data_IF_877074050002
#
_entry.id   IF_877074050002
#
_cell.length_a   1.000
_cell.length_b   1.000
_cell.length_c   1.000
_cell.angle_alpha   90.00
_cell.angle_beta   90.00
_cell.angle_gamma   90.00
#
_symmetry.space_group_name_H-M   'P 1'
#
loop_
_entity.id
_entity.type
_entity.pdbx_description
1 polymer ?
#
# COMPACT_ATOMS: atom_id res chain seq x y z
N UNK A 1 23.70 -5.65 -20.14
CA UNK A 1 24.27 -4.05 -20.66
C UNK A 1 22.72 -3.62 -21.18
N UNK A 2 23.31 -2.38 -20.25
CA UNK A 2 22.35 -1.46 -21.04
C UNK A 2 22.30 -1.09 -22.53
N UNK A 3 20.88 -0.80 -22.82
CA UNK A 3 20.73 -0.87 -24.59
C UNK A 3 21.51 1.08 -24.89
N UNK A 4 22.40 0.83 -26.15
CA UNK A 4 22.64 2.40 -26.39
C UNK A 4 21.71 2.75 -27.10
N UNK A 5 20.99 4.76 -27.47
CA UNK A 5 20.24 5.12 -27.76
C UNK A 5 20.12 4.63 -28.84
N UNK A 6 21.30 4.78 -29.46
CA UNK A 6 21.62 4.33 -31.18
C UNK A 6 21.13 3.36 -31.59
N UNK A 7 21.60 2.03 -30.27
CA UNK A 7 21.38 0.62 -30.94
C UNK A 7 19.47 0.22 -30.77
N UNK A 8 18.96 1.06 -29.88
CA UNK A 8 17.39 1.28 -29.78
C UNK A 8 17.04 1.88 -30.77
N UNK A 9 17.39 2.96 -32.12
CA UNK A 9 16.44 3.65 -32.58
C UNK A 9 16.90 2.74 -33.91
N UNK A 10 17.84 1.68 -34.00
CA UNK A 10 17.79 1.16 -35.23
C UNK A 10 17.12 -0.16 -35.10
N UNK A 11 16.89 -0.74 -34.22
CA UNK A 11 15.98 -1.56 -33.63
C UNK A 11 14.65 -1.19 -33.86
N UNK A 12 14.07 0.14 -33.32
CA UNK A 12 13.23 0.61 -33.64
C UNK A 12 12.90 0.88 -34.83
N UNK A 13 13.73 1.13 -36.22
CA UNK A 13 13.83 1.73 -37.05
C UNK A 13 13.70 0.49 -37.91
N UNK A 14 13.56 -0.99 -37.33
CA UNK A 14 13.71 -1.99 -38.17
C UNK A 14 14.95 -3.08 -38.98
N UNK A 15 16.16 -1.83 -38.41
CA UNK A 15 17.38 -1.87 -39.35
C UNK A 15 18.18 -2.92 -38.61
N UNK A 16 18.02 -3.09 -37.69
CA UNK A 16 18.18 -4.80 -36.24
C UNK A 16 17.24 -5.28 -35.58
N UNK A 17 17.74 -6.50 -35.51
CA UNK A 17 16.35 -7.45 -34.69
C UNK A 17 16.11 -7.13 -33.03
N UNK A 18 15.53 -7.41 -33.16
CA UNK A 18 15.00 -6.80 -31.71
C UNK A 18 15.40 -8.02 -30.67
N UNK A 19 15.21 -8.42 -29.56
CA UNK A 19 16.15 -9.20 -28.68
C UNK A 19 14.65 -10.12 -28.30
N UNK A 20 13.53 -9.84 -28.04
CA UNK A 20 12.36 -10.85 -28.25
C UNK A 20 11.04 -9.85 -28.72
N UNK A 21 10.08 -10.54 -29.74
CA UNK A 21 8.91 -10.30 -30.40
C UNK A 21 8.23 -10.59 -29.71
N UNK A 22 6.96 -10.32 -29.34
CA UNK A 22 5.35 -11.27 -28.79
C UNK A 22 5.09 -10.67 -30.04
N UNK A 23 4.18 -11.76 -30.59
CA UNK A 23 3.29 -11.97 -31.77
C UNK A 23 2.05 -11.94 -31.83
N UNK A 24 1.06 -11.23 -32.80
CA UNK A 24 -0.11 -11.39 -32.46
C UNK A 24 -0.66 -11.02 -31.16
N UNK A 25 -0.05 -9.88 -30.81
CA UNK A 25 -1.08 -9.46 -29.52
C UNK A 25 -2.08 -8.91 -29.43
N UNK A 26 -2.91 -8.51 -28.75
CA UNK A 26 -4.19 -7.74 -28.58
C UNK A 26 -3.74 -6.29 -27.81
N UNK A 27 -3.23 -5.29 -28.02
CA UNK A 27 -2.71 -4.34 -27.36
C UNK A 27 -3.42 -3.29 -26.66
N UNK A 28 -3.23 -3.68 -25.54
CA UNK A 28 -4.88 -2.26 -24.62
C UNK A 28 -3.69 -0.83 -24.79
N UNK A 29 -3.87 -0.44 -26.03
CA UNK A 29 -3.65 1.90 -25.72
C UNK A 29 -4.71 1.95 -24.53
N UNK A 30 -3.62 2.15 -23.46
CA UNK A 30 -4.00 3.25 -22.47
C UNK A 30 -3.82 4.73 -22.72
N UNK A 31 -2.98 5.36 -23.80
CA UNK A 31 -3.34 6.64 -24.42
C UNK A 31 -3.99 6.90 -25.09
N UNK A 32 -4.67 5.86 -25.73
CA UNK A 32 -5.94 6.64 -27.16
C UNK A 32 -7.17 5.58 -26.69
N UNK A 33 -7.27 4.82 -25.92
CA UNK A 33 -8.34 4.01 -25.53
C UNK A 33 -9.01 3.03 -26.54
N UNK A 34 -8.33 2.33 -26.97
CA UNK A 34 -8.20 1.37 -27.79
C UNK A 34 -7.53 0.19 -28.20
N UNK A 35 -8.37 -0.85 -28.58
CA UNK A 35 -7.36 -2.23 -28.79
C UNK A 35 -7.05 -2.45 -29.99
N UNK A 36 -5.99 -3.12 -30.13
CA UNK A 36 -5.01 -3.01 -31.85
C UNK A 36 -4.13 -4.32 -31.69
N UNK A 37 -4.74 -5.49 -32.84
CA UNK A 37 -3.95 -6.13 -32.90
C UNK A 37 -2.36 -5.80 -33.78
N UNK A 38 -1.26 -6.28 -33.15
CA UNK A 38 0.27 -5.94 -33.67
C UNK A 38 1.32 -7.27 -33.03
N UNK A 39 2.19 -6.91 -33.01
CA UNK A 39 3.49 -7.37 -32.67
C UNK A 39 3.83 -6.26 -31.28
N UNK A 40 4.53 -7.05 -30.51
CA UNK A 40 5.50 -6.12 -29.45
C UNK A 40 7.16 -5.99 -29.65
N UNK A 41 7.52 -5.42 -30.31
CA UNK A 41 9.19 -5.38 -30.11
C UNK A 41 10.00 -4.69 -29.25
N UNK A 42 10.85 -5.50 -28.29
CA UNK A 42 11.49 -6.00 -27.13
C UNK A 42 13.04 -5.80 -27.43
N UNK A 43 13.47 -4.51 -27.19
CA UNK A 43 15.30 -4.74 -26.91
C UNK A 43 15.89 -4.23 -25.58
N UNK A 44 16.55 -4.90 -25.34
CA UNK A 44 17.08 -5.06 -23.78
C UNK A 44 15.86 -5.32 -22.99
N UNK A 45 15.96 -4.30 -22.06
CA UNK A 45 14.41 -3.84 -20.93
C UNK A 45 13.33 -2.53 -21.50
N UNK A 46 13.97 -2.41 -22.77
CA UNK A 46 12.88 -1.35 -23.04
C UNK A 46 11.75 -2.00 -24.22
N UNK A 47 11.04 -1.13 -24.80
CA UNK A 47 9.89 -1.47 -25.65
C UNK A 47 10.41 -0.97 -27.06
N UNK A 48 10.43 -1.37 -28.33
CA UNK A 48 11.77 -0.87 -29.14
C UNK A 48 10.33 -0.32 -30.46
N UNK A 49 9.15 -0.97 -30.26
CA UNK A 49 8.55 -0.75 -31.75
C UNK A 49 7.27 -1.56 -31.50
N UNK A 50 6.24 -1.48 -32.28
CA UNK A 50 4.49 -1.74 -32.21
C UNK A 50 4.58 -1.71 -33.75
N UNK A 51 4.38 -3.44 -34.20
CA UNK A 51 4.22 -3.64 -35.79
C UNK A 51 4.72 -4.79 -36.24
N UNK A 52 5.27 -4.52 -37.28
CA UNK A 52 5.79 -6.02 -38.24
C UNK A 52 7.42 -5.94 -38.11
N UNK A 53 8.02 -6.14 -37.01
CA UNK A 53 9.60 -6.79 -36.34
C UNK A 53 9.55 -7.99 -36.23
N UNK A 54 10.76 -8.46 -36.58
CA UNK A 54 11.89 -9.71 -36.10
C UNK A 54 12.60 -9.33 -35.16
N UNK A 55 12.26 -10.65 -34.05
CA UNK A 55 12.96 -10.78 -33.23
C UNK A 55 13.99 -12.18 -33.34
N UNK A 56 15.12 -12.29 -31.97
CA UNK A 56 16.06 -13.47 -31.59
C UNK A 56 15.01 -14.02 -31.34
N UNK A 57 14.54 -13.61 -30.60
CA UNK A 57 13.13 -14.77 -29.71
C UNK A 57 11.77 -14.67 -30.37
N UNK A 58 11.00 -14.82 -30.79
CA UNK A 58 9.81 -14.76 -31.13
C UNK A 58 8.70 -15.84 -30.26
N UNK A 59 7.69 -14.94 -29.18
CA UNK A 59 6.84 -15.46 -28.34
C UNK A 59 5.05 -15.14 -29.29
N UNK A 60 4.38 -16.21 -29.97
CA UNK A 60 3.03 -15.87 -30.32
C UNK A 60 2.43 -16.13 -28.96
N UNK A 61 1.74 -15.02 -29.04
CA UNK A 61 0.65 -14.83 -27.94
C UNK A 61 -0.63 -15.01 -28.35
N UNK A 62 -1.05 -15.54 -29.77
CA UNK A 62 -2.37 -16.57 -30.09
C UNK A 62 -3.46 -15.75 -29.78
N UNK A 63 -3.19 -13.83 -30.07
CA UNK A 63 -4.81 -13.09 -29.62
C UNK A 63 -4.52 -12.99 -28.17
N UNK A 64 -3.60 -13.56 -27.45
CA UNK A 64 -4.00 -12.83 -26.24
C UNK A 64 -3.95 -11.33 -25.85
N UNK A 65 -4.13 -10.95 -24.67
CA UNK A 65 -3.78 -9.25 -24.88
C UNK A 65 -3.04 -8.92 -23.83
N UNK A 66 -2.18 -7.88 -24.22
CA UNK A 66 -1.25 -7.08 -23.58
C UNK A 66 -1.29 -5.42 -22.95
N UNK A 67 -1.16 -5.42 -21.70
CA UNK A 67 -0.87 -4.37 -21.16
C UNK A 67 -0.11 -3.80 -20.42
N UNK A 68 0.13 -2.69 -20.40
CA UNK A 68 1.68 -1.74 -19.09
C UNK A 68 1.22 -2.77 -17.99
N UNK A 69 2.46 -3.44 -17.35
CA UNK A 69 2.33 -4.43 -15.80
C UNK A 69 2.20 -3.02 -15.14
N UNK A 70 0.93 -3.59 -13.91
CA UNK A 70 0.07 -2.39 -12.90
C UNK A 70 0.93 -1.81 -11.78
N UNK A 71 1.31 -1.08 -11.45
CA UNK A 71 1.34 0.04 -10.57
C UNK A 71 0.76 0.58 -9.24
N UNK A 72 0.70 -0.27 -7.94
CA UNK A 72 0.47 -0.21 -6.78
C UNK A 72 0.89 1.39 -6.24
N UNK A 73 -0.59 1.68 -6.26
CA UNK A 73 0.06 3.52 -5.93
C UNK A 73 -0.01 4.00 -4.66
N UNK A 74 -0.28 2.93 -3.48
CA UNK A 74 -0.31 3.30 -2.11
C UNK A 74 -0.54 1.31 -1.27
N UNK A 75 0.49 1.08 -0.52
CA UNK A 75 0.40 0.17 -0.49
C UNK A 75 1.46 -0.04 1.11
N UNK A 76 0.80 -0.57 2.27
CA UNK A 76 2.29 -0.65 3.25
C UNK A 76 2.62 -2.80 3.06
N UNK A 77 3.82 -2.46 2.78
CA UNK A 77 4.06 -4.07 2.58
C UNK A 77 4.01 -4.70 3.74
N UNK A 78 4.54 -4.48 4.88
CA UNK A 78 4.62 -4.72 6.42
C UNK A 78 3.15 -5.40 7.18
N UNK A 79 2.26 -4.86 6.00
CA UNK A 79 0.97 -5.50 6.87
C UNK A 79 0.73 -6.52 5.31
N UNK A 80 1.99 -7.38 5.01
CA UNK A 80 1.55 -8.42 4.24
C UNK A 80 2.50 -9.11 4.98
N UNK A 81 3.17 -9.27 6.20
CA UNK A 81 3.93 -9.65 6.84
C UNK A 81 5.01 -10.09 6.55
N UNK A 82 5.42 -9.92 4.69
CA UNK A 82 6.39 -10.11 4.41
C UNK A 82 7.58 -9.19 3.81
N UNK A 83 8.88 -9.94 3.57
CA UNK A 83 9.95 -9.28 3.23
C UNK A 83 9.86 -8.64 2.08
N UNK A 84 10.29 -7.85 1.32
CA UNK A 84 10.32 -6.85 -0.08
C UNK A 84 10.33 -8.05 -1.25
N UNK A 85 11.63 -8.86 -0.96
CA UNK A 85 11.70 -10.20 -2.25
C UNK A 85 10.85 -10.99 -2.16
N UNK A 86 9.93 -11.05 -0.72
CA UNK A 86 8.93 -12.37 -0.48
C UNK A 86 7.66 -11.67 -1.22
N UNK A 87 7.38 -10.18 -0.90
CA UNK A 87 5.83 -9.70 -1.63
C UNK A 87 6.04 -9.71 -3.27
N UNK A 88 7.38 -9.13 -3.34
CA UNK A 88 7.15 -9.31 -5.08
C UNK A 88 7.13 -10.49 -5.62
N UNK A 89 7.71 -11.48 -4.95
CA UNK A 89 7.14 -12.69 -5.54
C UNK A 89 5.59 -13.56 -5.30
N UNK A 90 5.20 -12.76 -4.32
CA UNK A 90 3.61 -13.05 -4.37
C UNK A 90 2.83 -12.06 -5.25
N UNK A 91 3.22 -10.84 -5.59
CA UNK A 91 2.66 -10.11 -6.31
C UNK A 91 2.81 -10.43 -7.78
N UNK A 92 3.92 -10.41 -8.44
CA UNK A 92 4.44 -10.71 -9.71
C UNK A 92 3.60 -11.71 -10.73
N UNK A 93 3.13 -12.86 -10.18
CA UNK A 93 2.28 -13.35 -10.57
C UNK A 93 1.05 -12.90 -10.95
N UNK A 94 0.46 -12.05 -10.25
CA UNK A 94 -0.91 -10.94 -10.47
C UNK A 94 -0.50 -9.63 -11.68
N UNK A 95 0.57 -9.48 -12.17
CA UNK A 95 0.94 -8.60 -12.94
C UNK A 95 1.70 -7.35 -12.47
N UNK A 96 1.69 -7.13 -11.17
CA UNK A 96 2.05 -5.95 -10.27
C UNK A 96 3.40 -6.33 -10.42
N UNK A 97 3.88 -4.85 -11.06
CA UNK A 97 5.49 -4.76 -11.38
C UNK A 97 5.75 -3.71 -10.61
N UNK A 98 5.26 -2.93 -10.31
CA UNK A 98 5.90 -2.08 -9.37
C UNK A 98 4.65 -1.39 -8.71
N UNK A 99 5.54 -0.96 -7.16
CA UNK A 99 4.85 -0.65 -6.11
C UNK A 99 5.44 0.99 -5.32
N UNK A 100 4.13 2.02 -4.86
CA UNK A 100 4.51 3.08 -3.84
C UNK A 100 4.31 2.81 -2.86
N UNK A 101 5.13 2.59 -2.07
CA UNK A 101 4.76 2.31 -0.76
C UNK A 101 5.46 3.63 0.39
N UNK A 102 4.16 3.07 1.68
CA UNK A 102 4.71 3.88 3.01
C UNK A 102 4.43 3.20 3.89
N UNK A 103 6.42 2.90 3.71
CA UNK A 103 7.21 1.84 4.98
C UNK A 103 6.62 2.63 6.66
N UNK A 104 5.75 3.21 7.00
CA UNK A 104 5.26 4.01 8.13
C UNK A 104 4.96 3.01 9.30
N UNK A 105 5.37 1.50 9.15
CA UNK A 105 5.00 1.08 10.20
C UNK A 105 6.44 0.34 10.99
N UNK A 106 7.35 -0.12 9.68
CA UNK A 106 9.35 -0.54 10.25
C UNK A 106 9.40 0.82 10.53
N UNK A 107 8.92 2.63 9.93
CA UNK A 107 9.67 3.62 10.97
C UNK A 107 9.32 3.69 12.29
N UNK A 108 7.68 3.38 12.44
CA UNK A 108 7.24 3.18 13.61
C UNK A 108 8.18 2.12 14.34
N UNK A 109 8.31 1.64 14.35
CA UNK A 109 9.31 0.31 15.53
C UNK A 109 10.74 1.23 15.41
N UNK A 110 11.72 1.02 14.11
CA UNK A 110 13.09 1.06 14.17
C UNK A 110 13.56 3.07 12.99
N UNK A 111 12.29 3.71 13.25
CA UNK A 111 12.56 4.96 12.91
C UNK A 111 13.64 4.74 10.97
N UNK A 112 14.59 5.61 11.17
CA UNK A 112 15.81 5.84 10.10
C UNK A 112 15.77 4.28 9.66
N UNK A 113 16.58 3.78 10.11
CA UNK A 113 17.38 2.23 10.27
C UNK A 113 16.07 1.63 9.46
N UNK A 114 14.70 1.35 9.55
CA UNK A 114 13.61 0.86 9.13
C UNK A 114 13.27 1.09 7.64
N UNK A 115 13.53 2.31 7.28
CA UNK A 115 13.26 3.10 6.13
C UNK A 115 14.40 2.58 5.13
N UNK A 116 15.60 3.17 5.92
CA UNK A 116 17.01 2.49 4.97
C UNK A 116 16.72 1.24 4.91
N UNK A 117 16.55 0.12 5.73
CA UNK A 117 16.13 -1.33 5.32
C UNK A 117 15.22 -1.73 4.20
N UNK A 118 13.79 -0.86 3.89
CA UNK A 118 13.31 -0.97 2.80
C UNK A 118 13.58 -0.43 1.40
N UNK A 119 14.51 0.92 1.57
CA UNK A 119 15.44 1.38 0.20
C UNK A 119 16.71 -0.09 0.00
N UNK A 120 17.01 -0.97 0.62
CA UNK A 120 18.27 -1.49 0.50
C UNK A 120 17.74 -2.46 0.14
N UNK A 121 16.25 -3.12 1.05
CA UNK A 121 15.79 -4.25 0.59
C UNK A 121 14.74 -4.44 -0.80
N UNK A 122 14.62 -3.10 -1.47
CA UNK A 122 14.01 -3.09 -2.45
C UNK A 122 15.06 -3.04 -3.81
N UNK A 123 16.63 -3.08 -3.46
CA UNK A 123 17.15 -2.95 -4.27
C UNK A 123 17.48 -4.45 -5.45
N UNK A 124 17.69 -4.44 -6.48
CA UNK A 124 17.82 -5.70 -7.09
C UNK A 124 16.83 -6.84 -7.14
N UNK A 125 15.38 -6.46 -7.30
CA UNK A 125 14.29 -7.60 -7.05
C UNK A 125 13.93 -7.75 -8.26
N UNK A 126 13.12 -8.31 -9.25
CA UNK A 126 12.67 -8.31 -10.47
C UNK A 126 11.65 -7.26 -10.34
N UNK A 127 11.39 -6.80 -9.30
CA UNK A 127 10.12 -5.64 -9.20
C UNK A 127 10.67 -4.49 -8.56
N UNK A 128 9.68 -3.29 -8.70
CA UNK A 128 10.08 -1.59 -8.79
C UNK A 128 9.44 -1.46 -7.46
N UNK A 129 10.37 -0.80 -6.30
CA UNK A 129 9.93 -0.64 -5.58
C UNK A 129 9.96 1.44 -4.85
N UNK A 130 8.97 2.26 -5.17
CA UNK A 130 9.20 3.72 -4.64
C UNK A 130 8.55 3.65 -3.68
N UNK A 131 9.31 4.66 -2.81
CA UNK A 131 9.04 4.97 -1.49
C UNK A 131 8.08 6.48 -1.41
N UNK A 132 7.23 6.85 -0.43
CA UNK A 132 6.43 8.02 0.09
C UNK A 132 7.29 7.64 1.44
N UNK A 133 8.21 8.43 1.86
CA UNK A 133 9.20 9.03 3.55
C UNK A 133 7.36 9.15 4.23
N UNK A 134 7.90 8.17 5.91
CA UNK A 134 6.35 8.18 6.76
C UNK A 134 6.48 9.33 7.51
N UNK A 135 5.35 10.27 7.08
CA UNK A 135 4.95 11.62 7.20
C UNK A 135 4.67 11.75 9.13
N UNK A 136 4.09 10.64 9.64
CA UNK A 136 3.80 10.35 11.18
C UNK A 136 4.22 9.72 12.17
N UNK A 137 5.12 9.80 12.25
CA UNK A 137 5.92 8.48 13.15
C UNK A 137 6.46 9.51 14.52
N UNK A 138 6.07 9.44 15.49
CA UNK A 138 4.57 8.55 15.95
C UNK A 138 3.70 9.42 15.52
N UNK A 139 2.21 9.00 15.12
CA UNK A 139 0.82 9.23 14.52
C UNK A 139 0.52 10.31 15.77
N UNK A 140 0.86 10.32 17.26
CA UNK A 140 0.12 10.67 18.41
C UNK A 140 0.98 10.95 19.65
N UNK A 141 1.62 12.22 19.74
CA UNK A 141 2.43 12.25 21.30
C UNK A 141 1.66 11.81 22.40
N UNK A 142 0.34 10.87 22.58
CA UNK A 142 0.02 10.30 23.21
C UNK A 142 0.28 8.45 23.51
N UNK A 143 1.10 7.88 22.69
CA UNK A 143 1.57 7.09 23.05
C UNK A 143 3.34 6.63 22.91
N UNK A 144 3.97 5.76 23.26
CA UNK A 144 5.31 5.71 23.03
C UNK A 144 5.30 4.41 21.68
N UNK A 145 6.24 5.08 20.50
CA UNK A 145 6.60 4.83 19.24
C UNK A 145 8.05 3.65 19.69
N UNK A 146 8.63 3.57 18.82
CA UNK A 146 9.95 2.72 18.99
C UNK A 146 11.12 3.65 18.23
N UNK A 147 10.53 5.33 17.20
CA UNK A 147 10.75 6.10 16.87
C UNK A 147 10.38 7.14 16.46
N UNK A 148 11.07 8.40 16.09
CA UNK A 148 10.41 9.75 16.04
C UNK A 148 11.44 10.02 14.61
N UNK A 149 10.53 10.39 13.25
CA UNK A 149 10.87 11.05 11.90
C UNK A 149 10.74 12.57 11.98
N UNK A 150 12.23 13.15 12.20
CA UNK A 150 12.06 14.26 12.60
C UNK A 150 12.23 15.49 11.10
N UNK A 151 11.90 16.16 10.34
CA UNK A 151 11.96 17.35 9.57
C UNK A 151 13.19 17.08 8.78
N UNK A 152 14.43 17.09 9.62
CA UNK A 152 15.99 16.78 8.90
C UNK A 152 16.13 15.59 8.48
N UNK A 153 15.27 14.46 8.62
CA UNK A 153 15.47 12.70 8.43
C UNK A 153 14.62 13.12 7.07
N UNK A 154 13.72 13.66 6.82
CA UNK A 154 12.51 13.85 5.51
C UNK A 154 13.86 14.80 4.65
N UNK A 155 14.05 15.61 4.91
CA UNK A 155 14.59 16.35 3.82
C UNK A 155 16.08 15.67 3.56
N UNK A 156 16.90 14.79 3.76
CA UNK A 156 17.74 13.57 3.53
C UNK A 156 17.51 12.38 2.67
N UNK A 157 16.15 11.94 2.65
CA UNK A 157 15.28 10.71 2.40
C UNK A 157 15.11 11.47 0.77
N UNK A 158 14.11 12.88 0.85
CA UNK A 158 13.70 13.17 0.04
C UNK A 158 14.54 13.74 -1.48
N UNK A 159 15.76 12.95 -1.35
CA UNK A 159 16.82 13.50 -2.48
C UNK A 159 16.79 12.21 -3.17
N UNK A 160 16.74 10.93 -2.53
CA UNK A 160 16.91 9.71 -2.87
C UNK A 160 16.00 9.80 -4.72
N UNK A 161 17.00 9.20 -5.28
CA UNK A 161 15.96 8.96 -6.52
C UNK A 161 14.56 7.95 -6.11
N UNK A 162 14.57 7.44 -5.75
CA UNK A 162 13.31 6.04 -5.18
C UNK A 162 12.47 6.80 -4.66
N UNK A 163 12.83 7.93 -3.91
CA UNK A 163 11.42 8.30 -3.13
C UNK A 163 11.08 9.84 -4.05
N UNK A 164 9.56 9.61 -3.91
CA UNK A 164 8.10 10.27 -4.64
C UNK A 164 8.05 11.33 -3.91
N UNK A 165 7.95 11.66 -2.67
CA UNK A 165 7.66 12.08 -1.51
C UNK A 165 7.74 12.05 -0.59
N UNK A 166 6.43 12.42 0.41
CA UNK A 166 6.06 12.07 2.11
C UNK A 166 4.84 11.56 1.95
N UNK A 167 4.48 9.92 2.85
CA UNK A 167 3.75 9.19 2.99
C UNK A 167 2.64 9.89 3.51
N UNK A 168 1.64 9.20 3.51
CA UNK A 168 0.22 10.04 3.90
C UNK A 168 0.02 10.64 5.07
N UNK A 169 -0.43 11.83 5.27
CA UNK A 169 -0.20 12.91 6.31
C UNK A 169 -1.65 12.71 7.08
N UNK A 170 -1.31 11.89 7.60
CA UNK A 170 -2.80 11.42 8.86
C UNK A 170 -2.77 12.76 9.87
N UNK A 171 -1.77 13.56 10.26
CA UNK A 171 -1.81 14.30 11.23
C UNK A 171 -2.70 15.58 10.57
N UNK A 172 -3.72 15.19 9.76
CA UNK A 172 -4.04 16.30 9.29
C UNK A 172 -4.68 17.32 10.06
N UNK A 173 -4.80 16.87 11.25
CA UNK A 173 -4.93 18.60 12.78
C UNK A 173 -3.56 19.45 12.59
N UNK A 174 -2.58 18.66 12.70
CA UNK A 174 -1.43 19.39 13.03
C UNK A 174 -1.15 20.07 11.90
N UNK A 175 -1.77 19.54 10.75
CA UNK A 175 -1.58 20.46 8.98
C UNK A 175 -2.51 21.68 9.64
N UNK A 176 -3.92 21.54 9.98
CA UNK A 176 -5.09 22.54 10.25
C UNK A 176 -4.41 23.67 11.24
N UNK A 177 -4.23 23.20 12.22
CA UNK A 177 -3.96 23.93 12.93
C UNK A 177 -2.27 24.71 13.25
N UNK A 178 -1.86 24.06 11.79
CA UNK A 178 -0.03 25.15 11.60
C UNK A 178 1.06 24.51 12.61
N UNK A 179 0.90 23.57 13.29
CA UNK A 179 1.87 23.11 13.92
C UNK A 179 3.51 22.92 13.68
N UNK A 180 4.22 23.76 14.33
CA UNK A 180 5.42 24.07 13.94
C UNK A 180 6.32 22.50 12.99
N UNK A 181 6.61 21.20 14.09
CA UNK A 181 6.83 20.45 13.36
C UNK A 181 6.45 19.38 12.23
N UNK A 182 5.02 19.49 12.24
CA UNK A 182 4.18 18.96 11.01
C UNK A 182 4.15 20.09 9.98
N UNK A 183 4.35 21.23 9.76
CA UNK A 183 4.63 22.34 8.71
C UNK A 183 6.18 22.41 8.53
N UNK A 184 7.26 21.94 8.88
CA UNK A 184 8.41 22.19 8.84
C UNK A 184 8.57 20.74 7.87
N UNK A 185 7.85 19.53 8.11
CA UNK A 185 7.46 17.95 7.18
C UNK A 185 7.23 18.88 5.97
N UNK A 186 5.96 19.20 6.08
CA UNK A 186 5.29 19.75 4.82
C UNK A 186 6.01 20.39 3.95
N UNK A 187 6.53 21.57 4.27
CA UNK A 187 8.18 22.42 3.84
C UNK A 187 9.20 21.54 3.14
N UNK A 188 9.45 21.12 3.98
CA UNK A 188 10.46 19.92 3.29
C UNK A 188 10.64 18.97 1.91
N UNK A 189 8.89 18.64 2.32
CA UNK A 189 8.37 18.04 0.81
C UNK A 189 8.03 19.20 -0.12
N UNK A 190 8.43 20.24 -0.42
CA UNK A 190 8.46 21.23 -1.36
C UNK A 190 8.89 20.60 -2.71
N UNK A 191 8.06 20.91 -3.84
CA UNK A 191 8.27 19.87 -5.12
C UNK A 191 8.64 18.67 -4.97
N UNK A 192 8.02 17.77 -4.08
CA UNK A 192 7.89 16.53 -4.35
C UNK A 192 5.58 16.35 -4.25
N UNK A 193 5.59 15.20 -4.34
CA UNK A 193 4.01 14.50 -3.80
C UNK A 193 4.13 14.57 -2.48
N UNK A 194 2.52 14.55 -1.55
CA UNK A 194 2.34 14.71 0.04
C UNK A 194 0.93 14.09 -0.17
N UNK A 195 1.19 12.53 -0.17
CA UNK A 195 -0.39 11.89 -0.06
C UNK A 195 -0.80 12.01 1.06
N UNK A 196 -2.31 11.95 1.44
CA UNK A 196 -3.55 12.18 1.85
C UNK A 196 -4.01 11.07 2.82
N UNK A 197 -4.32 11.55 3.76
CA UNK A 197 -5.02 10.62 4.75
C UNK A 197 -5.83 11.24 6.16
N UNK A 198 -7.36 11.61 5.26
CA UNK A 198 -8.25 12.81 5.57
C UNK A 198 -9.61 12.06 5.91
N UNK A 199 -9.93 10.81 6.68
CA UNK A 199 -11.23 10.78 6.43
C UNK A 199 -12.19 11.52 7.08
N UNK A 200 -13.14 11.98 6.45
CA UNK A 200 -14.30 12.90 6.71
C UNK A 200 -14.13 14.21 6.98
N UNK A 201 -12.75 14.67 6.61
CA UNK A 201 -12.13 15.78 6.20
C UNK A 201 -13.22 16.42 4.65
N UNK A 202 -13.91 17.64 5.45
CA UNK A 202 -14.93 18.73 4.19
C UNK A 202 -14.63 19.64 4.69
N UNK A 203 -15.27 21.13 3.49
CA UNK A 203 -15.25 22.29 3.26
C UNK A 203 -14.27 23.26 3.42
N UNK A 204 -14.24 24.11 4.28
CA UNK A 204 -12.78 24.68 4.61
C UNK A 204 -11.62 24.36 5.00
N UNK A 205 -11.68 23.28 6.29
CA UNK A 205 -10.60 22.54 6.62
C UNK A 205 -9.98 21.50 5.73
N UNK A 206 -10.75 20.69 4.79
CA UNK A 206 -10.94 19.79 3.15
C UNK A 206 -9.58 20.95 2.32
N UNK A 207 -10.07 22.56 2.45
CA UNK A 207 -9.28 23.34 1.02
C UNK A 207 -8.40 23.87 1.68
N UNK A 208 -7.94 23.99 3.56
CA UNK A 208 -6.77 24.23 3.75
C UNK A 208 -6.09 23.34 3.83
N UNK A 209 -6.25 21.56 4.06
CA UNK A 209 -5.09 20.79 4.14
C UNK A 209 -4.53 20.73 2.54
N UNK A 210 -5.42 20.83 1.34
CA UNK A 210 -5.08 20.76 -0.09
C UNK A 210 -4.24 22.02 -0.31
N UNK A 211 -4.49 23.30 0.51
CA UNK A 211 -4.07 24.22 0.44
C UNK A 211 -2.02 24.06 0.87
N UNK A 212 -2.39 23.26 1.20
CA UNK A 212 -0.96 22.71 2.41
C UNK A 212 0.19 21.75 1.33
N UNK A 213 -0.61 21.42 0.29
CA UNK A 213 0.46 20.88 -0.72
C UNK A 213 -0.18 19.02 -0.68
N UNK A 214 -1.28 18.65 0.11
CA UNK A 214 -1.75 17.43 -0.11
C UNK A 214 -2.82 16.94 -1.15
N UNK A 215 -2.19 15.83 -1.88
CA UNK A 215 -2.73 16.28 -3.37
C UNK A 215 -3.41 14.69 -3.78
N UNK A 216 -3.28 13.42 -2.78
CA UNK A 216 -4.33 12.10 -3.10
C UNK A 216 -5.40 12.08 -1.53
N UNK A 217 -6.09 10.85 -1.66
CA UNK A 217 -6.81 10.59 -0.22
C UNK A 217 -6.91 9.11 -0.51
N UNK A 218 -6.50 8.04 0.26
CA UNK A 218 -6.98 6.91 0.37
C UNK A 218 -8.55 6.41 1.22
N UNK A 219 -8.72 7.66 2.01
CA UNK A 219 -9.40 7.40 3.35
C UNK A 219 -11.01 7.41 2.78
N UNK A 220 -11.55 7.70 2.02
CA UNK A 220 -12.84 7.95 1.27
C UNK A 220 -13.46 6.88 1.27
N UNK A 221 -14.95 6.56 2.21
CA UNK A 221 -15.81 5.75 2.46
C UNK A 221 -16.68 5.72 2.06
N UNK A 222 -17.52 7.12 1.42
CA UNK A 222 -18.57 7.47 0.27
C UNK A 222 -18.20 8.30 -0.61
N UNK A 223 -19.23 7.85 -1.92
CA UNK A 223 -19.02 8.76 -2.74
C UNK A 223 -19.51 10.04 -2.87
N UNK A 224 -19.58 10.80 -2.21
CA UNK A 224 -19.96 12.12 -2.08
C UNK A 224 -18.98 13.02 -1.46
N UNK A 225 -18.31 12.39 -0.67
CA UNK A 225 -16.89 12.76 -0.17
C UNK A 225 -15.91 12.43 -0.91
N UNK A 226 -15.54 11.38 -1.63
CA UNK A 226 -14.53 11.63 -2.83
C UNK A 226 -14.79 12.29 -3.65
N UNK A 227 -16.10 12.98 -4.19
CA UNK A 227 -16.46 13.70 -5.20
C UNK A 227 -16.28 15.35 -4.74
N UNK A 228 -16.34 15.58 -3.26
CA UNK A 228 -16.03 16.76 -2.85
C UNK A 228 -14.29 16.71 -2.90
N UNK A 229 -13.44 15.86 -2.32
CA UNK A 229 -12.25 15.75 -2.41
C UNK A 229 -11.47 15.76 -4.37
N UNK A 230 -12.58 15.05 -4.73
CA UNK A 230 -12.01 15.23 -6.38
C UNK A 230 -11.98 16.67 -7.50
N UNK A 231 -13.39 17.38 -6.56
CA UNK A 231 -13.63 18.72 -7.15
C UNK A 231 -12.76 19.58 -6.76
N UNK A 232 -12.40 19.65 -5.69
CA UNK A 232 -11.05 20.29 -5.22
C UNK A 232 -9.51 20.32 -5.75
N UNK A 233 -9.52 18.89 -6.41
CA UNK A 233 -8.39 18.69 -7.61
C UNK A 233 -7.48 17.98 -6.78
N UNK A 234 -8.28 16.58 -5.79
CA UNK A 234 -7.23 16.18 -5.49
C UNK A 234 -7.32 14.89 -5.76
N UNK A 235 -6.25 14.31 -6.22
CA UNK A 235 -5.99 12.13 -6.88
C UNK A 235 -7.33 11.59 -5.73
N UNK A 236 -8.32 10.71 -6.08
CA UNK A 236 -8.45 9.82 -5.11
C UNK A 236 -7.91 8.19 -5.36
N UNK A 237 -7.10 7.54 -4.34
CA UNK A 237 -6.88 6.28 -4.36
C UNK A 237 -7.83 5.49 -4.19
N UNK A 238 -8.68 4.58 -4.72
CA UNK A 238 -9.44 3.62 -4.12
C UNK A 238 -9.01 2.78 -3.79
N UNK A 239 -9.28 2.29 -2.58
CA UNK A 239 -8.47 1.04 -2.29
C UNK A 239 -9.68 0.26 -2.25
N UNK A 240 -8.74 -1.14 -2.05
CA UNK A 240 -9.43 -2.92 -2.15
C UNK A 240 -8.32 -3.63 -1.34
N UNK A 241 -8.48 -3.30 0.47
CA UNK A 241 -7.95 -3.90 1.13
C UNK A 241 -8.37 -5.12 1.96
N UNK A 242 -7.51 -5.98 3.04
CA UNK A 242 -8.06 -6.73 3.94
C UNK A 242 -8.90 -6.18 4.74
N UNK A 243 -8.52 -4.51 5.58
CA UNK A 243 -9.20 -4.32 6.60
C UNK A 243 -10.58 -2.99 6.30
N UNK A 244 -10.36 -2.70 5.09
CA UNK A 244 -10.64 -1.60 4.76
C UNK A 244 -10.89 -1.82 2.93
N UNK A 245 -12.33 -1.90 2.55
CA UNK A 245 -12.74 -2.33 0.92
C UNK A 245 -13.69 -0.83 0.64
N UNK A 246 -13.27 -0.19 -0.08
CA UNK A 246 -13.97 0.78 -0.75
C UNK A 246 -14.34 0.84 -1.98
N UNK A 247 -13.61 -0.33 -3.03
CA UNK A 247 -13.82 0.04 -4.19
C UNK A 247 -15.28 0.15 -5.19
N UNK A 248 -16.14 -1.23 -4.51
CA UNK A 248 -17.71 -0.93 -5.01
C UNK A 248 -18.38 0.65 -4.62
N UNK A 249 -18.15 0.98 -3.58
CA UNK A 249 -18.56 2.08 -3.11
C UNK A 249 -18.28 3.05 -3.41
N UNK A 250 -16.97 3.12 -3.99
CA UNK A 250 -16.49 4.55 -4.82
C UNK A 250 -16.34 4.36 -6.62
N UNK A 251 -16.46 3.39 -7.50
CA UNK A 251 -16.64 3.38 -8.62
C UNK A 251 -17.47 3.88 -9.03
N UNK A 252 -18.64 4.15 -8.60
CA UNK A 252 -19.77 4.87 -9.37
C UNK A 252 -18.95 6.42 -9.55
N UNK A 253 -17.88 7.19 -8.76
CA UNK A 253 -17.03 7.94 -9.06
C UNK A 253 -16.25 8.23 -10.57
N UNK A 254 -15.82 7.03 -11.09
CA UNK A 254 -15.18 6.85 -11.81
C UNK A 254 -16.09 7.01 -13.12
N UNK A 255 -15.83 7.70 -13.82
CA UNK A 255 -16.10 7.82 -15.43
C UNK A 255 -14.99 8.45 -16.15
N UNK A 256 -15.42 8.38 -17.62
CA UNK A 256 -14.65 8.84 -18.54
C UNK A 256 -13.81 10.60 -18.20
N UNK A 257 -14.59 11.17 -17.59
CA UNK A 257 -14.03 12.70 -17.62
C UNK A 257 -13.57 12.67 -16.34
N UNK A 258 -13.95 11.78 -15.02
CA UNK A 258 -12.79 11.79 -13.87
C UNK A 258 -11.60 10.61 -13.64
N UNK A 259 -11.45 9.64 -14.54
CA UNK A 259 -10.61 8.53 -14.38
C UNK A 259 -9.33 8.94 -14.17
N UNK A 260 -9.07 9.86 -14.51
CA UNK A 260 -7.34 10.61 -14.87
C UNK A 260 -7.16 11.19 -13.09
N UNK A 261 -8.42 10.99 -12.85
CA UNK A 261 -8.03 11.33 -11.10
C UNK A 261 -8.42 10.37 -10.24
N UNK A 262 -8.15 9.45 -10.63
CA UNK A 262 -8.97 8.19 -9.92
C UNK A 262 -7.33 7.23 -10.07
N UNK A 263 -6.90 6.20 -9.06
CA UNK A 263 -6.21 4.98 -9.76
C UNK A 263 -6.34 4.29 -8.15
N UNK A 264 -6.23 3.08 -8.41
CA UNK A 264 -6.23 1.58 -7.48
C UNK A 264 -5.29 1.36 -6.60
N UNK A 265 -5.53 1.29 -5.41
CA UNK A 265 -4.21 1.06 -4.54
C UNK A 265 -4.72 -0.25 -3.78
N UNK A 266 -4.06 -1.05 -3.07
CA UNK A 266 -4.18 -2.06 -1.95
C UNK A 266 -4.15 -1.42 -0.49
N UNK A 267 -3.54 -0.47 -0.11
CA UNK A 267 -3.34 0.08 1.69
C UNK A 267 -3.27 -1.15 2.04
N UNK A 268 -3.83 -1.57 2.73
CA UNK A 268 -3.12 -3.02 3.84
C UNK A 268 -3.37 -4.26 3.44
N UNK A 269 -2.82 -5.07 3.14
CA UNK A 269 -2.91 -6.46 2.50
C UNK A 269 -2.69 -7.87 3.26
N UNK A 270 -3.03 -8.59 3.88
CA UNK A 270 -3.11 -9.93 4.67
C UNK A 270 -2.63 -10.58 3.41
N UNK A 271 -1.32 -11.44 3.61
CA UNK A 271 -0.87 -12.71 2.91
C UNK A 271 -1.90 -13.65 2.27
N UNK A 272 -2.58 -14.32 3.46
CA UNK A 272 -3.72 -15.23 2.80
C UNK A 272 -4.74 -14.65 1.95
N UNK A 273 -5.54 -13.28 1.80
CA UNK A 273 -6.25 -12.39 0.67
C UNK A 273 -5.03 -12.04 -0.76
N UNK A 274 -4.19 -12.09 -0.15
CA UNK A 274 -3.11 -11.82 -1.48
C UNK A 274 -2.94 -13.36 -2.27
N UNK A 275 -2.79 -14.32 -1.97
CA UNK A 275 -2.54 -15.59 -2.23
C UNK A 275 -4.09 -16.05 -2.68
N UNK A 276 -5.31 -15.88 -1.78
CA UNK A 276 -6.29 -16.45 -2.32
C UNK A 276 -7.06 -15.76 -3.72
N UNK A 277 -6.99 -14.25 -3.17
CA UNK A 277 -7.62 -13.31 -3.97
C UNK A 277 -6.94 -12.61 -4.91
N UNK A 278 -5.40 -12.36 -5.20
CA UNK A 278 -5.12 -11.80 -5.95
C UNK A 278 -4.16 -10.76 -4.88
N UNK A 279 -3.99 -10.07 -6.63
CA UNK A 279 -3.19 -8.25 -6.17
C UNK A 279 -4.00 -7.13 -6.88
N UNK A 280 -3.31 -6.22 -7.52
CA UNK A 280 -4.13 -5.13 -8.36
C UNK A 280 -5.16 -6.02 -9.67
N UNK A 281 -4.72 -7.01 -9.95
CA UNK A 281 -5.19 -8.08 -11.31
C UNK A 281 -6.92 -8.44 -10.38
N UNK A 282 -7.12 -8.85 -8.95
CA UNK A 282 -8.45 -9.01 -8.64
C UNK A 282 -9.09 -7.76 -8.44
N UNK A 283 -8.77 -6.70 -7.87
CA UNK A 283 -9.31 -5.04 -8.43
C UNK A 283 -9.55 -4.32 -9.39
N UNK A 284 -8.58 -5.01 -10.59
CA UNK A 284 -9.00 -4.96 -11.94
C UNK A 284 -10.69 -5.61 -12.23
N UNK A 285 -10.72 -6.85 -11.87
CA UNK A 285 -11.14 -7.89 -12.26
C UNK A 285 -13.34 -7.62 -11.77
N UNK A 286 -12.24 -7.01 -10.09
CA UNK A 286 -13.80 -6.92 -9.49
C UNK A 286 -14.41 -5.59 -10.26
N UNK A 287 -13.73 -4.74 -10.75
CA UNK A 287 -14.01 -3.52 -11.30
C UNK A 287 -14.75 -3.40 -12.49
N UNK A 288 -14.14 -4.23 -13.22
CA UNK A 288 -14.50 -4.83 -14.87
C UNK A 288 -15.87 -5.51 -14.46
N UNK A 289 -16.10 -6.75 -13.60
CA UNK A 289 -17.10 -7.32 -13.35
C UNK A 289 -18.13 -6.17 -12.82
N UNK A 290 -17.72 -5.28 -12.27
CA UNK A 290 -18.99 -4.15 -11.58
C UNK A 290 -19.15 -3.10 -12.14
N UNK A 291 -18.97 -3.14 -13.99
CA UNK A 291 -19.42 -2.75 -15.15
C UNK A 291 -18.38 -1.47 -15.77
N UNK A 292 -17.09 -1.50 -15.29
CA UNK A 292 -16.12 -0.07 -15.27
C UNK A 292 -15.68 -0.56 -16.46
N UNK A 293 -15.42 0.74 -17.93
CA UNK A 293 -14.66 0.56 -18.73
C UNK A 293 -13.19 -0.52 -18.44
N UNK A 294 -13.05 -1.73 -19.41
CA UNK A 294 -11.74 -2.43 -19.15
C UNK A 294 -10.65 -1.79 -19.07
N UNK A 295 -10.79 -0.82 -20.48
CA UNK A 295 -9.31 0.15 -20.48
C UNK A 295 -9.04 0.98 -19.29
N UNK A 296 -10.22 2.11 -19.19
CA UNK A 296 -10.11 2.60 -17.72
C UNK A 296 -9.76 2.11 -16.55
N UNK A 297 -10.16 0.57 -16.28
CA UNK A 297 -9.58 -0.02 -15.01
C UNK A 297 -8.08 -0.29 -15.22
N UNK A 298 -7.60 -0.56 -16.96
CA UNK A 298 -6.15 -0.76 -16.83
C UNK A 298 -5.22 0.27 -17.03
N UNK A 299 -5.83 1.72 -16.97
CA UNK A 299 -5.32 2.78 -16.55
C UNK A 299 -5.21 3.46 -15.17
N UNK A 300 -6.01 3.28 -14.67
CA UNK A 300 -6.35 3.64 -13.13
C UNK A 300 -5.17 2.69 -12.40
N UNK A 301 -4.96 1.42 -12.96
CA UNK A 301 -3.59 0.62 -12.47
C UNK A 301 -2.60 0.74 -12.94
N UNK A 302 -2.31 1.63 -14.05
CA UNK A 302 -1.00 1.89 -14.64
C UNK A 302 -0.38 3.19 -15.36
N UNK A 303 -1.56 3.62 -15.73
CA UNK A 303 -1.07 5.05 -16.70
C UNK A 303 -1.21 6.36 -15.37
N UNK A 304 -2.81 5.82 -15.04
CA UNK A 304 -2.33 7.25 -13.50
C UNK A 304 -1.88 7.15 -12.23
N UNK A 305 -1.35 5.98 -12.07
CA UNK A 305 -0.11 6.31 -10.86
C UNK A 305 1.10 6.39 -11.41
N UNK A 306 1.30 6.11 -12.71
CA UNK A 306 2.87 7.05 -13.19
C UNK A 306 2.93 7.91 -13.41
N UNK A 307 1.83 8.32 -13.92
CA UNK A 307 1.76 9.92 -14.09
C UNK A 307 1.94 11.00 -13.06
N UNK A 308 0.89 10.71 -11.95
CA UNK A 308 0.86 11.34 -10.83
C UNK A 308 2.13 10.73 -10.20
N UNK A 309 3.13 9.99 -9.83
CA UNK A 309 4.06 9.85 -9.04
C UNK A 309 5.22 10.22 -9.98
N UNK A 310 5.12 10.98 -11.15
CA UNK A 310 6.05 11.09 -12.06
C UNK A 310 7.35 9.96 -12.36
N UNK A 311 6.35 8.57 -12.96
CA UNK A 311 7.30 7.49 -13.29
C UNK A 311 7.18 7.90 -15.04
N UNK A 312 8.20 8.15 -15.39
CA UNK A 312 8.49 8.69 -16.80
C UNK A 312 8.97 7.52 -17.88
N UNK A 313 9.04 6.53 -17.47
CA UNK A 313 9.70 5.35 -18.27
C UNK A 313 8.17 4.00 -18.01
N UNK A 314 7.18 4.01 -17.30
CA UNK A 314 6.76 2.97 -17.37
C UNK A 314 4.82 3.65 -17.06
N UNK A 315 3.95 2.95 -17.45
CA UNK A 315 2.30 2.90 -16.95
C UNK A 315 1.62 2.98 -18.33
N UNK A 316 2.75 2.48 -19.50
CA UNK A 316 2.37 2.07 -20.97
C UNK A 316 3.20 1.51 -21.97
N UNK A 317 2.36 1.23 -23.18
CA UNK A 317 3.39 0.53 -23.79
C UNK A 317 3.52 1.24 -24.87
N UNK A 318 5.16 1.85 -25.21
CA UNK A 318 5.30 3.05 -25.82
C UNK A 318 6.90 2.85 -26.03
N UNK A 319 7.17 3.22 -27.40
CA UNK A 319 8.66 2.69 -27.77
C UNK A 319 9.59 3.81 -26.65
N UNK A 320 10.86 3.32 -26.01
CA UNK A 320 11.86 3.93 -25.50
C UNK A 320 10.96 3.65 -23.85
N UNK A 321 9.97 3.33 -23.78
CA UNK A 321 9.92 3.18 -22.25
C UNK A 321 9.92 1.74 -22.20
N UNK A 322 10.07 1.15 -20.53
CA UNK A 322 10.60 -0.19 -20.14
C UNK A 322 9.66 -1.27 -20.11
N UNK A 323 9.89 -2.43 -20.85
CA UNK A 323 9.00 -3.49 -21.11
C UNK A 323 8.72 -4.30 -19.58
N UNK A 324 8.19 -3.36 -19.16
CA UNK A 324 6.89 -4.04 -18.03
C UNK A 324 5.77 -4.32 -18.08
N UNK A 325 5.21 -5.50 -18.65
CA UNK A 325 3.79 -5.98 -19.64
C UNK A 325 3.10 -7.04 -18.91
N UNK A 326 2.07 -6.73 -18.96
CA UNK A 326 1.21 -7.96 -18.03
C UNK A 326 0.40 -8.90 -19.81
N UNK A 327 0.10 -10.03 -19.78
CA UNK A 327 -0.27 -10.60 -21.02
C UNK A 327 -1.50 -11.75 -20.03
N UNK A 328 -2.92 -11.06 -20.48
CA UNK A 328 -3.86 -11.55 -20.06
C UNK A 328 -5.25 -12.56 -20.67
N UNK A 329 -5.62 -13.45 -20.69
CA UNK A 329 -6.80 -13.97 -21.72
C UNK A 329 -7.82 -13.21 -22.48
N UNK A 330 -8.46 -12.64 -21.59
CA UNK A 330 -10.20 -11.77 -22.23
C UNK A 330 -10.31 -10.87 -20.25
N UNK A 331 -10.89 -10.16 -20.86
CA UNK A 331 -11.57 -9.36 -19.83
C UNK A 331 -12.98 -10.14 -18.82
N UNK A 332 -13.37 -10.98 -19.65
CA UNK A 332 -14.13 -12.00 -18.62
C UNK A 332 -13.61 -12.49 -16.97
N UNK A 333 -12.37 -13.34 -17.50
CA UNK A 333 -11.89 -13.97 -16.53
C UNK A 333 -10.60 -13.23 -16.02
N UNK A 334 -9.79 -12.79 -17.12
CA UNK A 334 -8.81 -11.82 -16.32
C UNK A 334 -7.66 -12.48 -16.09
N UNK A 335 -7.33 -13.50 -16.36
CA UNK A 335 -6.20 -14.73 -16.08
C UNK A 335 -4.79 -14.11 -16.57
N UNK A 336 -3.92 -13.73 -15.47
CA UNK A 336 -2.44 -13.52 -16.08
C UNK A 336 -1.94 -14.60 -16.70
N UNK A 337 -1.50 -14.69 -17.93
CA UNK A 337 -0.86 -15.64 -18.77
C UNK A 337 0.65 -15.28 -18.00
N UNK A 338 1.00 -14.50 -18.33
CA UNK A 338 2.65 -14.27 -18.38
C UNK A 338 2.73 -12.61 -17.63
N UNK A 339 3.77 -12.73 -17.03
CA UNK A 339 4.81 -11.20 -16.18
C UNK A 339 5.51 -11.44 -16.77
N UNK A 340 6.01 -9.78 -18.06
CA UNK A 340 6.98 -9.23 -18.14
C UNK A 340 7.95 -7.85 -17.19
N UNK A 341 9.34 -8.65 -16.93
CA UNK A 341 9.94 -6.99 -15.98
C UNK A 341 10.68 -6.64 -17.34
N UNK A 342 10.94 -5.58 -17.60
CA UNK A 342 12.19 -4.94 -18.29
C UNK A 342 12.22 -6.09 -19.56
N UNK A 343 11.53 -6.59 -20.41
CA UNK A 343 11.47 -8.07 -21.46
C UNK A 343 11.54 -8.77 -21.16
N UNK A 344 12.29 -9.52 -19.96
CA UNK A 344 12.27 -10.42 -19.46
C UNK A 344 11.23 -11.13 -18.33
N UNK A 345 10.69 -12.61 -19.07
CA UNK A 345 9.31 -12.95 -18.09
C UNK A 345 9.98 -13.69 -16.69
N UNK A 346 8.86 -13.00 -15.78
CA UNK A 346 9.03 -12.99 -14.29
C UNK A 346 8.17 -14.34 -13.88
N UNK A 347 6.87 -13.92 -14.42
CA UNK A 347 5.65 -14.88 -13.96
C UNK A 347 4.97 -15.53 -15.25
N UNK A 348 4.51 -16.97 -15.06
CA UNK A 348 3.97 -18.01 -15.97
C UNK A 348 2.87 -18.22 -15.41
N UNK A 349 1.50 -18.33 -15.64
CA UNK A 349 0.61 -19.03 -15.14
C UNK A 349 0.05 -19.07 -13.81
N UNK A 350 0.31 -17.76 -13.14
CA UNK A 350 -0.01 -17.22 -12.31
C UNK A 350 1.28 -18.50 -11.06
N UNK A 351 2.34 -18.55 -11.29
CA UNK A 351 3.61 -18.59 -10.63
C UNK A 351 4.62 -17.79 -10.93
N UNK A 352 5.72 -17.28 -9.77
CA UNK A 352 6.71 -16.96 -10.23
C UNK A 352 8.04 -17.80 -10.66
N UNK A 353 8.76 -17.36 -11.97
CA UNK A 353 9.86 -18.16 -12.56
C UNK A 353 10.86 -17.16 -12.58
N UNK A 354 10.97 -15.70 -12.45
CA UNK A 354 12.70 -15.27 -11.80
C UNK A 354 12.74 -15.74 -10.99
N UNK A 355 14.16 -14.97 -10.93
CA UNK A 355 15.23 -15.01 -9.37
C UNK A 355 14.73 -14.19 -8.85
N UNK A 356 14.84 -14.15 -7.26
CA UNK A 356 15.45 -13.54 -6.66
C UNK A 356 16.40 -13.32 -6.45
N UNK A 357 16.96 -11.96 -5.73
CA UNK A 357 18.37 -11.81 -5.34
C UNK A 357 18.58 -12.17 -4.48
N UNK A 358 19.79 -13.05 -4.13
CA UNK A 358 20.26 -13.19 -2.70
C UNK A 358 20.47 -12.45 -1.65
N UNK A 359 20.42 -10.87 -2.24
CA UNK A 359 20.86 -9.67 -1.54
C UNK A 359 20.07 -9.62 0.01
N UNK A 360 20.77 -10.20 0.85
CA UNK A 360 20.27 -10.09 2.01
C UNK A 360 19.86 -8.32 2.76
N UNK A 361 18.59 -7.92 2.89
CA UNK A 361 19.21 -6.14 3.25
C UNK A 361 20.22 -6.39 4.71
N UNK A 362 20.31 -5.44 5.15
CA UNK A 362 20.76 -5.30 6.74
C UNK A 362 20.28 -6.06 7.57
N UNK A 363 20.43 -6.41 8.41
CA UNK A 363 19.86 -7.70 10.03
C UNK A 363 19.45 -5.74 10.49
N UNK A 364 18.57 -6.04 10.78
CA UNK A 364 17.97 -5.13 11.95
C UNK A 364 17.86 -5.26 13.51
N UNK A 365 18.20 -4.36 14.23
CA UNK A 365 17.79 -4.68 15.84
C UNK A 365 16.49 -5.79 16.13
N UNK A 366 17.00 -6.48 17.15
CA UNK A 366 15.58 -7.09 17.78
C UNK A 366 14.57 -5.72 18.28
N UNK A 367 13.24 -5.99 18.33
CA UNK A 367 12.49 -4.65 18.25
C UNK A 367 11.12 -5.09 20.20
N UNK A 368 11.68 -6.53 20.37
CA UNK A 368 10.66 -6.82 21.65
C UNK A 368 11.58 -6.32 23.25
N UNK A 369 11.68 -5.49 23.45
CA UNK A 369 12.34 -5.17 24.70
C UNK A 369 11.72 -5.12 25.97
N UNK A 370 10.80 -6.20 26.33
CA UNK A 370 10.08 -6.40 27.47
C UNK A 370 10.56 -7.45 28.55
N UNK A 371 9.87 -6.87 29.80
CA UNK A 371 10.71 -8.38 30.65
C UNK A 371 9.35 -8.94 30.91
N UNK A 372 8.48 -9.89 30.77
CA UNK A 372 7.44 -10.43 30.99
C UNK A 372 7.09 -10.39 32.35
N UNK A 373 7.92 -11.13 33.11
CA UNK A 373 7.50 -10.72 35.36
C UNK A 373 7.47 -10.10 35.52
N UNK A 374 7.52 -8.76 34.83
CA UNK A 374 7.35 -7.60 35.65
C UNK A 374 6.16 -6.89 35.07
N UNK A 375 5.31 -7.40 34.18
CA UNK A 375 4.13 -6.71 33.91
C UNK A 375 3.06 -7.15 34.74
N UNK A 376 1.91 -6.52 35.08
CA UNK A 376 0.61 -6.69 35.80
C UNK A 376 -0.14 -6.26 35.26
N UNK A 377 -1.35 -7.03 35.11
CA UNK A 377 -2.95 -6.37 34.23
C UNK A 377 -4.11 -6.30 35.12
N UNK A 378 -3.64 -6.18 37.05
CA UNK A 378 -3.91 -5.71 37.43
C UNK A 378 -4.98 -4.66 37.63
N UNK A 379 -6.29 -4.29 37.58
CA UNK A 379 -7.23 -2.94 37.43
C UNK A 379 -7.62 -2.92 38.85
N UNK A 380 -7.65 -2.13 39.75
CA UNK A 380 -8.29 -1.73 41.23
C UNK A 380 -9.56 -1.38 41.05
N UNK A 381 -10.43 -2.05 41.77
CA UNK A 381 -12.16 -1.68 41.31
C UNK A 381 -11.95 -0.76 42.39
N UNK A 382 -12.66 0.48 41.20
CA UNK A 382 -13.01 1.97 41.91
C UNK A 382 -14.65 2.45 41.09
N UNK A 383 -15.50 2.76 42.35
CA UNK A 383 -16.57 2.81 42.25
C UNK A 383 -17.23 2.12 41.41
N UNK A 384 -18.49 2.14 41.10
CA UNK A 384 -19.73 1.00 40.22
C UNK A 384 -19.51 0.94 38.92
N UNK A 385 -18.91 2.14 38.07
CA UNK A 385 -18.75 2.10 36.54
C UNK A 385 -17.37 2.31 36.25
N UNK A 386 -17.14 1.67 35.12
CA UNK A 386 -16.17 1.40 34.51
C UNK A 386 -16.42 2.38 32.67
N UNK A 387 -15.10 2.72 32.25
CA UNK A 387 -15.22 3.39 30.39
C UNK A 387 -15.12 1.74 29.75
N UNK A 388 -15.76 1.80 28.83
CA UNK A 388 -15.56 0.81 27.89
C UNK A 388 -15.35 1.15 26.69
N UNK A 389 -14.44 0.15 25.43
CA UNK A 389 -14.40 0.39 24.52
C UNK A 389 -15.16 -0.51 23.83
N UNK A 390 -16.44 0.12 23.64
CA UNK A 390 -17.36 -0.91 22.08
C UNK A 390 -16.72 -1.10 20.66
N UNK A 391 -16.43 -2.39 20.69
CA UNK A 391 -15.81 -2.70 18.98
C UNK A 391 -16.96 -2.80 17.99
N UNK A 392 -17.09 -2.01 16.64
CA UNK A 392 -18.04 -2.03 15.90
C UNK A 392 -17.61 -2.98 14.65
N UNK A 393 -18.29 -4.10 14.39
CA UNK A 393 -17.77 -5.38 13.41
C UNK A 393 -17.29 -4.34 12.09
N UNK A 394 -15.91 -4.91 11.89
CA UNK A 394 -15.91 -4.72 10.52
C UNK A 394 -15.51 -2.73 10.33
N UNK A 395 -15.59 -2.26 11.25
CA UNK A 395 -14.87 -1.01 11.32
C UNK A 395 -14.12 -0.60 12.42
N UNK A 396 -13.26 0.59 11.67
CA UNK A 396 -12.23 1.38 12.57
C UNK A 396 -12.38 1.84 13.91
N UNK A 397 -13.87 2.38 13.57
CA UNK A 397 -14.35 3.63 14.85
C UNK A 397 -14.85 2.61 15.84
N UNK A 398 -14.70 2.96 17.19
CA UNK A 398 -14.98 2.53 18.53
C UNK A 398 -15.92 3.69 19.07
N UNK A 399 -16.93 3.30 20.13
CA UNK A 399 -17.65 3.69 20.70
C UNK A 399 -17.46 3.88 22.49
N UNK A 400 -17.49 4.70 23.11
CA UNK A 400 -17.98 4.74 24.58
C UNK A 400 -18.77 4.58 25.22
N UNK A 401 -18.54 3.34 26.27
CA UNK A 401 -19.50 2.69 27.02
C UNK A 401 -19.19 3.10 28.27
N UNK A 402 -20.54 3.07 28.79
CA UNK A 402 -20.55 3.02 30.70
C UNK A 402 -20.92 1.88 31.39
N UNK A 403 -20.55 0.53 31.80
CA UNK A 403 -20.69 -0.52 32.36
C UNK A 403 -20.23 -0.91 33.47
N UNK A 404 -20.94 -1.56 34.46
CA UNK A 404 -20.67 -2.01 35.74
C UNK A 404 -19.62 -2.81 35.63
N UNK A 405 -18.73 -2.73 36.07
CA UNK A 405 -17.67 -3.83 36.40
C UNK A 405 -18.35 -5.26 36.61
N UNK A 406 -17.33 -6.48 36.48
CA UNK A 406 -17.17 -7.69 37.01
C UNK A 406 -15.90 -7.84 37.94
N UNK A 407 -16.07 -7.88 39.49
CA UNK A 407 -14.72 -7.85 40.02
C UNK A 407 -14.77 -9.25 40.73
N UNK A 408 -13.36 -9.23 40.73
CA UNK A 408 -13.23 -10.64 41.57
C UNK A 408 -12.29 -9.97 42.99
N UNK A 409 -12.66 -10.02 44.68
CA UNK A 409 -11.98 -9.44 45.48
C UNK A 409 -12.00 -7.54 45.06
N UNK A 410 -10.69 -7.38 45.29
CA UNK A 410 -10.36 -5.79 44.72
C UNK A 410 -9.71 -5.40 43.51
N UNK A 411 -10.10 -5.97 42.62
CA UNK A 411 -9.88 -6.14 40.98
C UNK A 411 -11.41 -6.04 40.12
N UNK A 412 -10.95 -5.53 39.08
CA UNK A 412 -12.12 -5.42 37.87
C UNK A 412 -11.42 -6.69 36.80
N UNK A 413 -11.90 -7.42 36.56
CA UNK A 413 -11.99 -8.90 35.63
C UNK A 413 -12.65 -8.52 35.01
N UNK A 414 -12.32 -9.93 33.66
CA UNK A 414 -12.84 -9.63 32.15
C UNK A 414 -14.02 -10.62 32.99
N UNK A 415 -15.17 -10.20 31.75
CA UNK A 415 -16.69 -10.83 32.51
C UNK A 415 -16.96 -11.25 31.15
N UNK A 416 -16.81 -12.33 30.34
CA UNK A 416 -17.20 -13.45 29.49
C UNK A 416 -18.02 -13.67 28.94
N UNK A 417 -19.18 -13.57 29.96
CA UNK A 417 -21.10 -13.47 29.60
C UNK A 417 -21.36 -12.18 29.18
N UNK A 418 -21.16 -11.23 29.97
CA UNK A 418 -21.71 -9.96 29.13
C UNK A 418 -20.05 -9.19 27.78
N UNK A 419 -19.45 -10.45 27.82
CA UNK A 419 -18.57 -9.99 26.64
C UNK A 419 -18.22 -8.26 26.55
N UNK A 420 -17.45 -8.27 28.26
CA UNK A 420 -16.51 -7.20 28.46
C UNK A 420 -14.90 -7.75 29.41
N UNK A 421 -14.37 -7.55 27.86
CA UNK A 421 -12.94 -8.19 28.02
C UNK A 421 -11.76 -7.18 28.65
N UNK A 422 -10.83 -7.36 29.08
CA UNK A 422 -9.81 -7.11 29.48
C UNK A 422 -8.72 -6.61 28.33
N UNK A 423 -8.42 -5.40 28.05
CA UNK A 423 -7.47 -5.28 26.73
C UNK A 423 -5.95 -4.42 27.33
N UNK A 424 -5.00 -4.96 26.82
CA UNK A 424 -3.83 -4.21 27.40
C UNK A 424 -2.67 -3.69 26.15
N UNK A 425 -2.51 -2.25 26.54
CA UNK A 425 -1.15 -1.83 25.39
C UNK A 425 0.08 -2.40 26.56
N UNK A 426 1.03 -2.66 25.87
CA UNK A 426 2.68 -3.54 26.90
C UNK A 426 3.88 -2.28 26.18
N UNK A 427 4.20 -1.40 26.13
CA UNK A 427 5.12 -0.74 25.82
C UNK A 427 6.30 -1.77 25.84
N UNK A 428 7.03 -1.62 24.92
CA UNK A 428 7.93 -2.85 23.83
C UNK A 428 9.13 -2.02 23.59
N UNK A 429 9.26 -1.09 23.32
CA UNK A 429 10.53 -0.63 22.17
C UNK A 429 11.69 0.23 23.08
N UNK A 430 11.12 0.79 24.28
CA UNK A 430 12.05 1.88 25.04
C UNK A 430 12.43 1.22 26.68
N UNK A 431 11.71 -0.28 26.19
CA UNK A 431 11.78 -0.80 27.95
C UNK A 431 11.27 0.15 29.38
N UNK A 432 10.11 0.77 29.47
CA UNK A 432 9.78 1.75 30.20
C UNK A 432 9.26 1.22 31.32
N UNK A 433 8.40 -0.25 30.75
CA UNK A 433 7.24 -1.00 31.87
C UNK A 433 6.41 -0.63 31.96
N UNK A 434 5.47 0.72 31.00
CA UNK A 434 4.72 1.48 30.75
C UNK A 434 3.53 0.13 30.20
N UNK A 435 2.52 0.08 30.64
CA UNK A 435 1.37 -0.56 30.77
C UNK A 435 0.13 0.09 30.78
N UNK A 436 -0.71 0.17 29.22
CA UNK A 436 -1.86 0.89 29.19
C UNK A 436 -3.20 -0.32 30.04
N UNK A 437 -3.85 -0.14 30.58
CA UNK A 437 -4.83 -1.21 31.08
C UNK A 437 -6.48 -0.54 30.32
N UNK A 438 -7.29 -1.39 29.61
CA UNK A 438 -8.95 -0.64 29.76
C UNK A 438 -9.78 -2.11 29.50
N UNK A 439 -10.94 -2.18 28.99
CA UNK A 439 -11.77 -3.32 28.82
C UNK A 439 -12.62 -2.46 27.65
N UNK A 440 -12.87 -4.04 26.69
CA UNK A 440 -13.57 -4.17 25.19
C UNK A 440 -14.88 -4.33 25.53
N UNK A 441 -15.63 -4.19 24.77
CA UNK A 441 -16.73 -4.97 24.43
C UNK A 441 -17.17 -5.37 23.23
N UNK A 442 -17.60 -6.66 22.85
CA UNK A 442 -17.89 -7.11 21.70
C UNK A 442 -17.28 -7.81 20.56
N UNK A 443 -16.05 -8.43 21.43
CA UNK A 443 -14.93 -8.56 20.60
C UNK A 443 -14.99 -10.27 20.77
N UNK A 444 -15.97 -10.97 21.64
CA UNK A 444 -16.73 -12.53 21.58
C UNK A 444 -15.54 -13.57 22.03
N UNK A 445 -14.61 -13.14 22.73
CA UNK A 445 -13.49 -14.40 22.92
C UNK A 445 -14.10 -14.97 24.46
N UNK A 446 -14.64 -16.52 24.33
CA UNK A 446 -14.82 -16.82 25.72
C UNK A 446 -13.63 -17.53 26.64
N UNK A 447 -12.24 -17.64 26.12
CA UNK A 447 -11.44 -18.51 26.56
C UNK A 447 -10.45 -17.94 25.60
N UNK A 448 -8.89 -17.92 26.66
CA UNK A 448 -7.51 -17.35 26.27
C UNK A 448 -7.52 -16.27 25.97
N UNK A 449 -6.45 -16.01 25.15
CA UNK A 449 -5.93 -14.15 24.72
C UNK A 449 -5.83 -14.32 23.46
N UNK A 450 -5.88 -13.07 23.04
CA UNK A 450 -5.34 -12.89 21.40
C UNK A 450 -4.19 -11.42 21.76
N UNK A 451 -3.02 -11.79 21.51
CA UNK A 451 -1.90 -10.85 21.31
C UNK A 451 -1.26 -10.62 20.02
N UNK A 452 -1.03 -9.33 20.00
CA UNK A 452 -0.23 -8.86 18.59
C UNK A 452 0.38 -8.28 19.42
N UNK A 453 1.92 -8.18 18.29
CA UNK A 453 3.01 -6.98 18.26
C UNK A 453 3.01 -6.07 16.99
N UNK A 454 1.83 -5.96 15.89
CA UNK A 454 1.60 -5.76 14.96
C UNK A 454 0.22 -4.64 15.45
N UNK A 455 -0.01 -3.48 15.63
CA UNK A 455 -0.95 -2.84 16.63
C UNK A 455 -0.74 -0.90 16.49
N UNK A 456 -1.24 -0.95 14.91
CA UNK A 456 -1.24 0.61 13.92
C UNK A 456 -1.40 1.85 15.01
N UNK A 457 -0.38 2.57 15.16
CA UNK A 457 0.66 2.84 14.63
C UNK A 457 2.19 2.65 15.47
N UNK A 458 1.92 2.67 16.54
CA UNK A 458 3.17 2.66 17.63
C UNK A 458 3.49 1.26 17.64
N UNK A 459 2.68 -0.34 17.28
CA UNK A 459 2.90 -1.06 17.04
C UNK A 459 3.41 -1.57 18.40
N UNK A 460 3.12 -1.36 19.60
CA UNK A 460 3.20 -1.53 20.85
C UNK A 460 2.43 -2.86 21.02
N UNK A 461 3.06 -3.67 22.14
CA UNK A 461 2.23 -5.31 22.20
C UNK A 461 0.66 -5.18 22.53
N UNK A 462 -0.55 -5.17 21.62
CA UNK A 462 -1.53 -5.17 22.29
C UNK A 462 -1.99 -6.69 22.45
N UNK A 463 -3.06 -6.83 23.20
CA UNK A 463 -3.63 -7.94 24.02
C UNK A 463 -5.00 -7.95 24.71
N UNK A 464 -6.10 -8.96 24.08
CA UNK A 464 -6.99 -8.89 24.65
C UNK A 464 -7.43 -10.76 25.35
N UNK A 465 -8.11 -11.07 26.49
CA UNK A 465 -8.00 -11.81 26.90
C UNK A 465 -8.98 -12.06 28.21
N UNK A 466 -9.16 -13.36 28.70
CA UNK A 466 -10.50 -13.45 29.56
C UNK A 466 -9.74 -13.63 31.15
N UNK A 467 -8.71 -13.76 30.93
CA UNK A 467 -7.90 -13.89 32.31
C UNK A 467 -6.98 -13.22 32.23
N UNK A 468 -5.97 -12.68 33.28
CA UNK A 468 -4.67 -12.32 33.33
C UNK A 468 -3.13 -13.39 33.27
N UNK A 469 -3.65 -14.79 33.51
CA UNK A 469 -3.25 -16.18 33.01
C UNK A 469 -2.73 -16.07 31.98
N UNK A 470 -4.20 -16.03 31.42
CA UNK A 470 -4.33 -15.94 29.69
C UNK A 470 -3.06 -15.00 29.06
N UNK A 471 -3.41 -13.82 29.32
CA UNK A 471 -2.62 -12.56 28.78
C UNK A 471 -1.28 -12.50 29.19
#
# INVERSE_FOLDING_TARGET
MAITLEDLIRIARGEDEADLVLKNARVVNVFSGDIHVTNVAIASTRIAGLGDYRGKVEIDLDGAYVCPGFIDGHVHIESSMLRVPEFARAVLPHGTTSVVIDPHEIANVLGFDGIRYMLESSKRNPFSVYVMVPSCVPATDMETSGARILPSDLALLLKENWVQGVGEMMNYPGVLFREPSVMAKVRAAAGKRIDGHAPGLSGRDLMAYIAAGVGSDHECTRVEEAKEKLRMGMYIMIREGSTARNLRDLLPLVTPATARRCMFVTDDRHPLELLEEGHLDSIIRTAIASGLDPIIAIQMATLNPAEYFGLLDRGGIRPGWRADLVVFDNFMDFRILKVLRGGQIVAERGRFVGSLSPHNPAIVRSSMNVHPPSISFAVPARGNRIRVIGLVPGQIVTQQLIMEPKTDGEFVVSDTERDVLKIAVVERHQATGNVGLGFVHGFGLKRGALASSVAHDSHNIILVGTSDDDM
#
